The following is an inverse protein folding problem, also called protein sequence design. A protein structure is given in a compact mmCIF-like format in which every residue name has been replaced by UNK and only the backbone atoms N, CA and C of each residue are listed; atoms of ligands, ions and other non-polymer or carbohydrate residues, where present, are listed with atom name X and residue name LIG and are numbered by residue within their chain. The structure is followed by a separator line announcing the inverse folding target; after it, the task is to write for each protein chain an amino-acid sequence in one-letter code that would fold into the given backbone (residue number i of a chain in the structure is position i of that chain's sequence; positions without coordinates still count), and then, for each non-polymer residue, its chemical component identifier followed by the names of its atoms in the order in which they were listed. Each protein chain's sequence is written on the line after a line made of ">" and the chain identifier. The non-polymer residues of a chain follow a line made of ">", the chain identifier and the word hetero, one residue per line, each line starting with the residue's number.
data_IF_460600675332
#
_entry.id   IF_460600675332
#
_cell.length_a   1.000
_cell.length_b   1.000
_cell.length_c   1.000
_cell.angle_alpha   90.00
_cell.angle_beta   90.00
_cell.angle_gamma   90.00
#
_symmetry.space_group_name_H-M   'P 1'
#
loop_
_entity.id
_entity.type
_entity.pdbx_description
1 polymer ?
#
# COMPACT_ATOMS: atom_id res chain seq x y z
N UNK A 1 7.31 -66.31 7.94
CA UNK A 1 7.91 -65.83 7.10
C UNK A 1 8.02 -64.85 5.91
N UNK A 2 7.52 -63.20 6.90
CA UNK A 2 6.62 -62.25 5.73
C UNK A 2 7.46 -62.07 4.77
N UNK A 3 6.62 -62.50 3.67
CA UNK A 3 7.36 -62.24 2.30
C UNK A 3 7.07 -60.41 1.87
N UNK A 4 8.38 -59.95 1.20
CA UNK A 4 7.70 -58.67 1.34
C UNK A 4 7.11 -58.91 -0.28
N UNK A 5 5.85 -58.26 -0.24
CA UNK A 5 5.55 -57.92 -1.88
C UNK A 5 6.24 -57.19 -2.60
N UNK A 6 7.22 -57.12 -3.70
CA UNK A 6 8.39 -56.91 -4.22
C UNK A 6 7.06 -55.56 -5.24
N UNK A 7 5.96 -56.07 -5.62
CA UNK A 7 5.56 -55.57 -6.53
C UNK A 7 4.85 -54.23 -6.29
N UNK A 8 4.63 -54.56 -4.60
CA UNK A 8 3.66 -53.05 -3.95
C UNK A 8 5.29 -52.36 -3.80
N UNK A 9 6.15 -52.68 -3.70
CA UNK A 9 7.43 -51.81 -3.22
C UNK A 9 7.69 -50.73 -4.19
N UNK A 10 7.79 -51.56 -5.19
CA UNK A 10 7.69 -51.05 -6.56
C UNK A 10 7.30 -49.93 -7.40
N UNK A 11 5.66 -50.28 -7.01
CA UNK A 11 4.68 -49.20 -7.16
C UNK A 11 4.53 -47.87 -6.16
N UNK A 12 5.33 -47.90 -5.07
CA UNK A 12 5.87 -47.00 -4.03
C UNK A 12 7.11 -46.27 -4.47
N UNK A 13 7.94 -46.74 -5.02
CA UNK A 13 9.40 -46.60 -5.44
C UNK A 13 8.91 -45.72 -6.53
N UNK A 14 8.01 -45.66 -7.70
CA UNK A 14 7.50 -45.20 -8.63
C UNK A 14 6.97 -43.73 -8.57
N UNK A 15 5.76 -43.58 -7.06
CA UNK A 15 5.03 -42.95 -6.36
C UNK A 15 5.98 -41.65 -5.65
N UNK A 16 7.19 -41.94 -5.40
CA UNK A 16 8.26 -41.34 -4.68
C UNK A 16 9.16 -40.64 -5.46
N UNK A 17 9.47 -41.19 -6.66
CA UNK A 17 10.15 -40.72 -7.94
C UNK A 17 9.41 -39.90 -8.29
N UNK A 18 7.88 -40.09 -8.52
CA UNK A 18 7.50 -39.40 -9.58
C UNK A 18 7.83 -37.38 -9.23
N UNK A 19 7.61 -37.06 -10.18
CA UNK A 19 8.15 -35.24 -10.64
C UNK A 19 7.69 -34.48 -8.46
N UNK A 20 6.38 -34.38 -8.13
CA UNK A 20 6.46 -33.53 -7.62
C UNK A 20 6.77 -33.92 -6.15
N UNK A 21 7.22 -35.20 -5.40
CA UNK A 21 7.48 -35.53 -4.31
C UNK A 21 9.48 -35.23 -4.03
N UNK A 22 10.25 -35.51 -5.35
CA UNK A 22 11.19 -34.96 -5.41
C UNK A 22 11.70 -33.81 -5.65
N UNK A 23 10.88 -32.77 -6.42
CA UNK A 23 10.69 -31.46 -6.06
C UNK A 23 10.66 -30.80 -4.90
N UNK A 24 9.52 -31.32 -4.34
CA UNK A 24 9.44 -31.18 -2.83
C UNK A 24 10.75 -31.18 -1.87
N UNK A 25 11.31 -32.59 -2.39
CA UNK A 25 12.56 -32.79 -1.46
C UNK A 25 13.87 -31.83 -2.35
N UNK A 26 13.77 -31.89 -3.46
CA UNK A 26 14.79 -31.03 -3.84
C UNK A 26 14.80 -29.10 -2.90
N UNK A 27 13.61 -28.78 -3.03
CA UNK A 27 13.54 -27.52 -2.44
C UNK A 27 13.67 -27.38 -1.18
N UNK A 28 13.27 -28.49 -0.38
CA UNK A 28 13.48 -28.67 1.58
C UNK A 28 15.25 -29.03 0.90
N UNK A 29 16.08 -29.53 0.35
CA UNK A 29 17.51 -29.23 0.37
C UNK A 29 18.09 -27.84 0.19
N UNK A 30 17.59 -27.51 -1.19
CA UNK A 30 18.15 -25.94 -1.24
C UNK A 30 17.62 -25.13 -0.25
N UNK A 31 16.17 -24.84 0.11
CA UNK A 31 15.96 -23.99 1.24
C UNK A 31 17.36 -24.46 2.73
N UNK A 32 17.78 -25.59 2.80
CA UNK A 32 18.58 -25.83 3.79
C UNK A 32 19.70 -25.56 3.46
N UNK A 33 20.43 -25.60 2.29
CA UNK A 33 21.78 -25.15 1.84
C UNK A 33 21.88 -23.36 2.21
N UNK A 34 20.90 -22.50 1.38
CA UNK A 34 20.56 -21.42 1.12
C UNK A 34 20.16 -20.72 1.99
N UNK A 35 19.91 -21.42 3.03
CA UNK A 35 19.50 -20.88 4.33
C UNK A 35 20.26 -19.89 5.08
N UNK A 36 21.70 -19.69 4.65
CA UNK A 36 22.11 -18.33 5.46
C UNK A 36 21.99 -16.97 4.24
N UNK A 37 22.12 -17.13 3.34
CA UNK A 37 22.10 -16.44 2.03
C UNK A 37 20.66 -15.94 2.11
N UNK A 38 19.71 -16.37 2.54
CA UNK A 38 17.85 -16.19 2.38
C UNK A 38 18.08 -15.50 3.48
N UNK A 39 18.67 -15.63 4.53
CA UNK A 39 18.03 -14.89 5.93
C UNK A 39 19.03 -13.41 5.68
N UNK A 40 20.43 -13.99 4.92
CA UNK A 40 20.96 -12.04 4.78
C UNK A 40 19.99 -11.30 3.52
N UNK A 41 19.63 -11.64 2.51
CA UNK A 41 18.72 -11.01 1.85
C UNK A 41 17.51 -10.76 2.88
N UNK A 42 17.05 -11.39 3.10
CA UNK A 42 15.69 -11.20 4.30
C UNK A 42 16.18 -9.62 5.28
N UNK A 43 17.20 -10.20 5.61
CA UNK A 43 17.36 -9.23 6.74
C UNK A 43 17.77 -7.71 5.79
N UNK A 44 18.52 -7.90 4.41
CA UNK A 44 18.76 -6.69 3.87
C UNK A 44 17.24 -5.78 3.08
N UNK A 45 16.34 -7.15 3.02
CA UNK A 45 14.82 -6.55 2.07
C UNK A 45 13.72 -5.95 3.39
N UNK A 46 13.96 -6.45 4.82
CA UNK A 46 13.61 -6.08 5.92
C UNK A 46 14.09 -4.68 6.35
N UNK A 47 15.43 -3.98 6.05
CA UNK A 47 15.80 -2.72 6.41
C UNK A 47 15.49 -2.38 4.58
N UNK A 48 15.08 -2.38 3.49
CA UNK A 48 14.09 -1.94 2.43
C UNK A 48 13.27 -1.00 2.89
N UNK A 49 13.50 -0.03 2.53
CA UNK A 49 12.15 0.75 3.15
C UNK A 49 11.38 1.08 1.94
N UNK A 50 9.88 0.40 2.08
CA UNK A 50 8.89 0.71 1.04
C UNK A 50 7.90 1.98 1.35
N UNK A 51 8.07 2.60 0.99
CA UNK A 51 7.15 4.24 0.94
C UNK A 51 7.65 4.83 1.92
N UNK A 52 8.79 4.92 2.51
CA UNK A 52 9.02 6.22 3.48
C UNK A 52 8.49 5.90 4.79
N UNK A 53 7.76 4.31 5.60
CA UNK A 53 7.81 3.86 6.47
C UNK A 53 9.02 2.47 6.96
N UNK A 54 9.54 2.94 8.25
CA UNK A 54 10.26 1.93 8.53
C UNK A 54 9.55 0.88 8.98
N UNK A 55 9.56 -0.45 8.03
CA UNK A 55 8.82 -1.48 8.83
C UNK A 55 9.79 -2.79 9.40
N UNK A 56 10.29 -2.23 11.02
CA UNK A 56 10.95 -3.59 11.86
C UNK A 56 10.10 -4.33 12.01
N UNK A 57 10.20 -5.66 10.92
CA UNK A 57 9.53 -7.10 11.48
C UNK A 57 10.44 -7.75 12.53
N UNK A 58 11.39 -7.33 13.42
CA UNK A 58 12.25 -7.67 14.56
C UNK A 58 11.33 -7.87 15.79
N UNK A 59 9.95 -6.53 15.98
CA UNK A 59 9.32 -6.28 16.88
C UNK A 59 8.60 -6.65 17.36
N UNK A 60 7.93 -7.46 16.21
CA UNK A 60 6.68 -8.70 16.28
C UNK A 60 7.25 -9.48 17.14
N UNK A 61 7.96 -10.05 17.81
CA UNK A 61 7.78 -11.09 18.85
C UNK A 61 8.05 -10.31 20.46
N UNK A 62 7.38 -9.10 20.35
CA UNK A 62 7.70 -8.06 21.95
C UNK A 62 6.36 -7.66 21.82
N UNK A 63 5.94 -7.32 21.22
CA UNK A 63 4.11 -7.47 20.89
C UNK A 63 3.00 -7.65 22.33
N UNK A 64 3.87 -9.28 22.81
CA UNK A 64 2.90 -10.13 23.64
C UNK A 64 3.32 -9.88 24.82
N UNK A 65 4.09 -8.98 25.12
CA UNK A 65 4.17 -8.79 26.43
C UNK A 65 4.13 -7.06 27.37
N UNK A 66 2.93 -6.45 26.22
CA UNK A 66 2.95 -5.02 26.83
C UNK A 66 1.27 -5.21 27.00
N UNK A 67 0.96 -5.48 27.89
CA UNK A 67 -0.58 -5.32 28.43
C UNK A 67 -0.55 -4.87 30.14
N UNK A 68 -0.97 -3.40 30.02
CA UNK A 68 -1.64 -2.79 31.30
C UNK A 68 -0.12 -1.95 31.82
N UNK A 69 -0.56 -0.50 31.38
CA UNK A 69 0.18 0.82 31.77
C UNK A 69 1.12 1.64 30.64
N UNK A 70 0.97 1.17 29.51
CA UNK A 70 1.40 2.33 28.29
C UNK A 70 0.43 3.51 28.04
N UNK A 71 0.53 4.81 29.01
CA UNK A 71 0.21 6.17 28.45
C UNK A 71 0.31 6.19 26.42
N UNK A 72 -0.73 6.55 26.62
CA UNK A 72 -1.21 7.06 25.19
C UNK A 72 -0.51 7.74 24.63
N UNK A 73 0.50 8.38 23.48
CA UNK A 73 1.38 9.81 23.40
C UNK A 73 0.52 10.65 22.97
N UNK A 74 0.65 11.84 23.66
CA UNK A 74 0.29 12.57 23.27
C UNK A 74 0.01 13.40 22.05
N UNK A 75 -0.11 14.47 21.43
CA UNK A 75 0.06 15.48 20.71
C UNK A 75 1.14 15.98 20.75
N UNK A 76 2.02 16.22 19.28
CA UNK A 76 3.50 16.41 19.10
C UNK A 76 3.65 17.93 20.19
N UNK A 77 4.26 17.63 21.43
CA UNK A 77 4.82 19.26 21.94
C UNK A 77 5.72 19.82 20.74
N UNK A 78 5.91 21.34 20.84
CA UNK A 78 6.71 21.98 20.03
C UNK A 78 8.62 21.83 20.48
N UNK A 79 8.89 20.57 21.53
CA UNK A 79 10.17 20.09 21.50
C UNK A 79 10.73 19.41 21.57
N UNK A 80 9.70 18.36 20.71
CA UNK A 80 10.28 17.18 19.72
C UNK A 80 11.32 17.80 19.34
N UNK A 81 12.17 16.87 19.04
CA UNK A 81 13.86 17.48 18.17
C UNK A 81 13.37 16.96 16.65
N UNK A 82 13.64 18.43 16.02
CA UNK A 82 13.55 18.74 14.69
C UNK A 82 14.37 17.00 13.97
N UNK A 83 13.81 16.37 13.16
CA UNK A 83 14.81 15.35 12.80
C UNK A 83 15.94 15.93 12.15
N UNK A 84 17.01 15.81 12.23
CA UNK A 84 18.06 16.55 11.90
C UNK A 84 18.27 15.70 10.41
N UNK A 85 18.35 16.15 9.03
CA UNK A 85 18.21 15.72 8.20
C UNK A 85 19.55 14.84 8.02
N UNK A 86 19.52 13.29 8.03
CA UNK A 86 20.71 12.66 8.17
C UNK A 86 20.73 12.93 5.91
N UNK A 87 21.30 13.47 5.98
CA UNK A 87 21.68 14.05 4.14
C UNK A 87 22.42 12.92 3.55
N UNK A 88 22.65 11.57 4.24
CA UNK A 88 23.36 10.44 3.44
C UNK A 88 22.32 9.55 2.87
N UNK A 89 21.76 10.39 2.15
CA UNK A 89 20.89 9.95 0.75
C UNK A 89 21.67 10.20 -0.28
N UNK A 90 22.61 9.15 -0.63
CA UNK A 90 23.17 8.88 -2.04
C UNK A 90 22.17 8.29 -2.80
N UNK A 91 22.13 9.55 -3.34
CA UNK A 91 21.86 8.84 -4.93
C UNK A 91 22.70 7.93 -5.11
N UNK A 92 22.32 6.91 -5.82
CA UNK A 92 23.21 6.21 -6.27
C UNK A 92 23.85 6.87 -7.26
N UNK A 93 24.60 7.57 -8.04
CA UNK A 93 24.25 8.44 -9.18
C UNK A 93 25.74 7.45 -10.03
N UNK A 94 24.52 6.22 -10.22
CA UNK A 94 25.11 5.50 -11.52
C UNK A 94 24.20 6.27 -12.59
N UNK A 95 24.87 7.89 -13.12
CA UNK A 95 24.59 8.90 -13.85
C UNK A 95 24.49 7.80 -16.04
N UNK A 96 23.27 7.13 -15.41
CA UNK A 96 22.93 6.43 -16.66
C UNK A 96 23.32 6.88 -17.80
N UNK A 97 24.58 7.08 -18.84
CA UNK A 97 24.37 8.47 -19.62
C UNK A 97 23.64 8.74 -20.69
N UNK A 98 22.85 9.66 -20.62
CA UNK A 98 21.47 9.53 -21.68
C UNK A 98 22.12 9.53 -23.21
N UNK A 99 21.09 8.72 -23.80
CA UNK A 99 22.21 9.11 -25.87
C UNK A 99 21.81 10.30 -25.77
N UNK A 100 22.62 10.59 -26.69
CA UNK A 100 22.94 11.76 -27.51
C UNK A 100 21.44 12.20 -28.31
N UNK A 101 20.62 11.63 -28.23
CA UNK A 101 19.20 11.60 -28.73
C UNK A 101 18.16 12.01 -27.34
N UNK A 102 18.64 11.49 -25.97
CA UNK A 102 17.70 12.32 -24.69
C UNK A 102 18.04 13.23 -24.74
N UNK A 103 20.02 13.44 -24.53
CA UNK A 103 19.98 15.08 -24.41
C UNK A 103 19.34 16.21 -25.25
N UNK A 104 19.01 15.94 -26.31
CA UNK A 104 18.69 16.80 -27.77
C UNK A 104 17.38 17.37 -26.95
N UNK A 105 16.34 15.70 -26.84
CA UNK A 105 15.52 16.18 -26.38
C UNK A 105 15.03 16.96 -25.09
N UNK A 106 16.12 16.56 -24.04
CA UNK A 106 15.70 17.14 -22.33
C UNK A 106 16.29 19.23 -22.77
N UNK A 107 16.93 19.37 -23.45
CA UNK A 107 17.88 20.51 -23.80
C UNK A 107 16.15 21.27 -24.58
N UNK A 108 15.27 20.43 -25.62
CA UNK A 108 14.15 21.02 -25.95
C UNK A 108 13.05 21.46 -25.08
N UNK A 109 13.00 19.88 -24.34
CA UNK A 109 12.01 20.12 -23.17
C UNK A 109 12.38 21.48 -22.39
N UNK A 110 13.49 21.56 -21.66
CA UNK A 110 14.28 22.64 -20.89
C UNK A 110 13.75 24.04 -21.36
N UNK A 111 14.45 24.04 -22.94
CA UNK A 111 13.59 25.41 -23.35
C UNK A 111 12.41 25.46 -23.58
N UNK A 112 11.65 24.52 -23.58
CA UNK A 112 9.93 24.90 -23.76
C UNK A 112 9.29 25.33 -22.45
N UNK A 113 10.06 24.83 -21.51
CA UNK A 113 9.76 24.93 -19.74
C UNK A 113 9.95 26.59 -19.72
N UNK A 114 10.71 26.78 -19.84
CA UNK A 114 11.15 28.18 -19.67
C UNK A 114 10.61 28.90 -20.62
N UNK A 115 9.87 28.82 -21.54
CA UNK A 115 9.17 29.83 -22.37
C UNK A 115 8.00 29.78 -21.97
N UNK A 116 7.49 28.51 -21.08
CA UNK A 116 5.95 28.50 -21.05
C UNK A 116 6.24 27.68 -19.66
N UNK A 117 6.40 28.65 -18.51
CA UNK A 117 6.70 28.22 -16.80
C UNK A 117 4.95 28.37 -16.42
N UNK A 118 4.01 28.90 -16.57
CA UNK A 118 2.67 28.67 -16.55
C UNK A 118 1.94 27.69 -16.48
N UNK A 119 2.16 26.99 -17.90
CA UNK A 119 1.32 25.60 -18.00
C UNK A 119 2.43 24.52 -17.67
N UNK A 120 3.31 24.94 -17.76
CA UNK A 120 4.61 23.58 -16.76
C UNK A 120 3.95 23.91 -15.93
N UNK A 121 3.60 24.33 -14.85
CA UNK A 121 3.71 24.72 -13.19
C UNK A 121 2.00 24.35 -13.56
N UNK A 122 1.03 24.33 -14.06
CA UNK A 122 -0.33 23.97 -13.96
C UNK A 122 -0.12 22.06 -14.35
N UNK A 123 0.63 22.00 -15.65
CA UNK A 123 0.77 20.77 -15.72
C UNK A 123 1.61 20.08 -14.67
N UNK A 124 2.63 20.33 -13.63
CA UNK A 124 3.43 19.89 -12.93
C UNK A 124 2.36 19.55 -11.43
N UNK A 125 1.69 20.54 -11.17
CA UNK A 125 0.71 20.35 -9.57
C UNK A 125 -0.81 19.79 -10.41
N UNK A 126 -1.16 19.05 -11.78
CA UNK A 126 -2.38 18.22 -12.29
C UNK A 126 -1.19 16.21 -11.68
N UNK A 127 0.27 16.97 -12.50
CA UNK A 127 0.94 15.62 -12.42
C UNK A 127 0.88 15.34 -10.84
N UNK A 128 1.34 15.76 -10.14
CA UNK A 128 1.50 15.84 -8.56
C UNK A 128 0.19 15.19 -8.26
N UNK A 129 -0.92 15.95 -8.28
CA UNK A 129 -1.95 15.45 -7.46
C UNK A 129 -2.62 14.21 -8.18
N UNK A 130 -2.56 13.91 -9.35
CA UNK A 130 -2.50 12.53 -10.03
C UNK A 130 -1.81 11.72 -8.98
N UNK A 131 -0.29 11.86 -9.25
CA UNK A 131 0.40 10.81 -8.44
C UNK A 131 -0.38 10.34 -6.99
N UNK A 132 -0.31 11.88 -6.43
CA UNK A 132 -1.07 11.77 -5.04
C UNK A 132 -2.77 10.56 -4.92
N UNK A 133 -3.24 10.74 -5.81
CA UNK A 133 -4.73 10.43 -6.59
C UNK A 133 -4.28 8.34 -5.92
N UNK A 134 -2.93 8.20 -7.09
CA UNK A 134 -2.44 6.69 -7.34
C UNK A 134 -2.26 6.01 -5.93
N UNK A 135 -1.40 7.06 -5.21
CA UNK A 135 -0.85 6.41 -3.96
C UNK A 135 -2.30 6.33 -2.76
N UNK A 136 -3.38 6.85 -3.28
CA UNK A 136 -4.68 7.09 -2.41
C UNK A 136 -5.71 5.96 -2.75
N UNK A 137 -5.58 5.60 -3.83
CA UNK A 137 -6.36 4.62 -4.49
C UNK A 137 -5.42 2.96 -4.14
N UNK A 138 -4.35 3.29 -4.25
CA UNK A 138 -3.75 2.06 -4.22
C UNK A 138 -4.00 1.47 -2.79
N UNK A 139 -4.60 2.70 -1.44
CA UNK A 139 -4.46 2.33 -0.16
C UNK A 139 -5.52 2.63 0.43
N UNK A 140 -7.04 2.20 -0.58
CA UNK A 140 -8.37 2.43 0.02
C UNK A 140 -8.95 1.05 -1.07
N UNK A 141 -10.18 0.94 0.05
CA UNK A 141 -10.67 -0.46 -0.37
C UNK A 141 -11.64 0.22 -1.57
N UNK A 142 -12.35 -1.24 -2.27
CA UNK A 142 -13.78 -0.54 -3.90
C UNK A 142 -14.98 -0.09 -2.31
N UNK A 143 -15.10 -0.44 -1.43
CA UNK A 143 -16.14 -0.19 -0.51
C UNK A 143 -16.02 1.09 -0.31
N UNK A 144 -14.98 2.27 0.24
CA UNK A 144 -14.38 3.16 0.21
C UNK A 144 -15.08 4.10 -0.62
N UNK A 145 -14.29 3.30 -2.28
CA UNK A 145 -14.44 4.62 -3.36
C UNK A 145 -16.40 4.62 -3.42
N UNK A 146 -16.86 3.37 -3.36
CA UNK A 146 -18.15 3.45 -3.16
C UNK A 146 -19.25 4.49 -2.43
N UNK A 147 -18.53 4.52 -0.62
CA UNK A 147 -19.07 5.43 -0.03
C UNK A 147 -18.50 6.98 -0.70
N UNK A 148 -17.65 6.99 -0.88
CA UNK A 148 -17.33 8.51 -1.46
C UNK A 148 -18.29 8.44 -2.82
N UNK A 149 -18.52 7.78 -3.90
CA UNK A 149 -19.12 7.85 -4.89
C UNK A 149 -20.93 8.11 -4.47
N UNK A 150 -21.23 7.72 -3.66
CA UNK A 150 -22.56 7.86 -2.82
C UNK A 150 -22.94 9.28 -1.93
N UNK A 151 -21.43 9.45 -1.16
CA UNK A 151 -21.51 10.58 -0.95
C UNK A 151 -21.69 12.00 -1.80
N UNK A 152 -20.87 11.85 -2.83
CA UNK A 152 -21.34 12.87 -4.12
C UNK A 152 -22.95 12.99 -4.47
N UNK A 153 -23.84 12.52 -4.07
CA UNK A 153 -25.06 12.40 -4.67
C UNK A 153 -25.44 13.61 -3.14
N UNK A 154 -25.01 13.51 -1.99
CA UNK A 154 -25.47 14.36 -0.91
C UNK A 154 -25.68 15.85 -1.57
N UNK A 155 -27.06 16.31 -0.81
CA UNK A 155 -27.40 17.92 -1.03
C UNK A 155 -26.40 18.97 0.01
N UNK A 156 -25.66 18.28 0.93
CA UNK A 156 -25.16 18.94 1.94
C UNK A 156 -24.42 17.71 3.02
N UNK A 157 -24.13 18.56 4.04
CA UNK A 157 -23.20 17.62 5.43
C UNK A 157 -23.93 16.06 5.95
N UNK A 158 -23.82 14.72 5.62
CA UNK A 158 -24.43 14.03 6.25
C UNK A 158 -23.99 13.47 7.58
N UNK A 159 -24.91 12.43 8.58
CA UNK A 159 -23.85 11.80 9.43
C UNK A 159 -23.24 10.88 9.42
N UNK A 160 -22.06 10.38 10.11
CA UNK A 160 -21.35 9.16 9.71
C UNK A 160 -22.21 7.77 9.01
N UNK A 161 -23.68 7.83 10.39
CA UNK A 161 -24.19 6.65 10.06
C UNK A 161 -24.80 6.56 8.84
N UNK A 162 -25.21 7.16 7.70
CA UNK A 162 -25.74 7.34 6.26
C UNK A 162 -24.18 6.73 5.42
N UNK A 163 -23.51 6.28 6.32
CA UNK A 163 -22.01 4.89 5.28
C UNK A 163 -21.95 3.85 6.14
N UNK A 164 -22.76 3.69 7.39
CA UNK A 164 -22.89 2.49 7.65
C UNK A 164 -23.04 1.33 6.69
N UNK A 165 -23.69 1.68 6.05
CA UNK A 165 -23.96 -0.08 4.96
C UNK A 165 -22.72 -0.33 3.85
N UNK A 166 -21.91 0.63 3.76
CA UNK A 166 -20.28 0.58 3.08
C UNK A 166 -19.24 -0.07 4.14
N UNK A 167 -19.30 -0.14 5.58
CA UNK A 167 -18.72 -0.38 6.69
C UNK A 167 -18.73 -1.28 6.59
N UNK A 168 -20.25 -2.04 6.27
CA UNK A 168 -20.61 -3.48 6.88
C UNK A 168 -20.19 -4.34 5.70
N UNK A 169 -20.45 -3.28 4.22
CA UNK A 169 -19.59 -4.43 2.85
C UNK A 169 -17.84 -4.53 3.08
N UNK A 170 -17.13 -3.51 3.71
CA UNK A 170 -16.42 -3.70 4.17
C UNK A 170 -15.58 -4.60 5.15
N UNK A 171 -16.45 -4.95 6.40
CA UNK A 171 -16.10 -5.88 7.37
C UNK A 171 -16.41 -7.37 6.76
N UNK A 172 -18.00 -7.49 6.25
CA UNK A 172 -18.20 -8.67 5.82
C UNK A 172 -16.63 -9.66 4.61
N UNK A 173 -15.75 -8.54 4.09
CA UNK A 173 -14.70 -9.33 3.43
C UNK A 173 -13.51 -9.00 4.11
N UNK A 174 -13.52 -8.55 5.52
CA UNK A 174 -12.48 -8.40 6.80
C UNK A 174 -12.23 -9.01 7.44
N UNK A 175 -11.36 -9.92 7.84
CA UNK A 175 -11.77 -10.81 9.04
C UNK A 175 -12.04 -10.46 10.07
N UNK A 176 -13.32 -10.62 11.18
CA UNK A 176 -13.65 -10.28 11.82
C UNK A 176 -13.15 -9.67 13.30
N UNK A 177 -12.04 -10.21 13.19
CA UNK A 177 -11.17 -9.82 14.48
C UNK A 177 -9.91 -8.53 14.09
N UNK A 178 -10.75 -7.79 12.40
CA UNK A 178 -9.98 -6.73 12.05
C UNK A 178 -10.63 -6.06 11.59
N UNK A 179 -11.81 -6.11 11.51
CA UNK A 179 -13.44 -5.22 11.47
C UNK A 179 -13.08 -4.01 12.02
N UNK A 180 -12.91 -2.79 10.93
CA UNK A 180 -12.80 -1.28 11.63
C UNK A 180 -13.91 -0.70 12.21
N UNK A 181 -13.89 0.03 12.76
CA UNK A 181 -15.39 1.23 13.23
C UNK A 181 -15.22 1.78 12.05
N UNK A 182 -16.87 2.34 12.31
CA UNK A 182 -16.94 3.53 10.94
C UNK A 182 -16.22 4.78 11.46
N UNK A 183 -15.84 4.91 12.77
CA UNK A 183 -14.76 6.07 12.96
C UNK A 183 -13.72 6.17 12.24
N UNK A 184 -13.17 4.87 12.55
CA UNK A 184 -11.65 4.30 11.46
C UNK A 184 -11.88 3.90 10.34
N UNK A 185 -12.89 3.98 9.82
CA UNK A 185 -13.16 3.76 8.04
C UNK A 185 -13.03 4.99 7.42
N UNK A 186 -13.94 6.20 8.29
CA UNK A 186 -13.80 7.76 7.96
C UNK A 186 -12.55 8.61 8.13
N UNK A 187 -11.89 8.38 9.28
CA UNK A 187 -10.67 8.74 9.44
C UNK A 187 -9.92 8.72 8.59
N UNK A 188 -9.85 7.23 8.24
CA UNK A 188 -9.08 7.12 6.86
C UNK A 188 -9.08 8.28 5.52
N UNK A 189 -10.44 8.61 5.45
CA UNK A 189 -10.86 9.34 4.50
C UNK A 189 -10.80 10.57 4.06
N UNK A 190 -10.77 11.00 5.62
CA UNK A 190 -10.52 12.45 6.21
C UNK A 190 -8.96 12.99 6.06
N UNK A 191 -8.04 11.52 6.73
CA UNK A 191 -6.81 11.82 6.90
C UNK A 191 -5.91 12.16 5.23
N UNK A 192 -7.14 11.62 3.95
CA UNK A 192 -6.66 11.87 2.47
C UNK A 192 -7.17 13.29 1.91
N UNK A 193 -8.10 13.83 2.86
CA UNK A 193 -9.12 15.10 2.03
C UNK A 193 -9.61 14.30 1.83
N UNK A 194 -10.14 13.42 1.61
CA UNK A 194 -11.24 13.04 0.41
C UNK A 194 -12.96 13.22 1.18
N UNK A 195 -12.96 13.36 2.53
CA UNK A 195 -14.33 13.87 3.42
C UNK A 195 -13.36 15.08 4.60
N UNK A 196 -14.07 15.92 4.83
CA UNK A 196 -14.25 16.36 6.01
C UNK A 196 -15.33 16.51 7.42
N UNK A 197 -14.97 16.83 8.20
CA UNK A 197 -15.30 16.55 9.21
C UNK A 197 -15.95 18.25 9.37
N UNK A 198 -17.62 18.01 9.80
CA UNK A 198 -18.49 19.57 9.81
C UNK A 198 -18.73 19.89 10.84
N UNK A 199 -18.82 20.52 11.48
CA UNK A 199 -19.63 20.87 12.96
C UNK A 199 -20.98 19.82 12.97
N UNK A 200 -20.88 19.61 14.42
CA UNK A 200 -22.39 18.72 14.55
C UNK A 200 -22.25 17.20 14.16
N UNK A 201 -20.56 16.80 14.46
CA UNK A 201 -20.12 15.19 14.25
C UNK A 201 -20.90 14.74 12.80
N UNK A 202 -21.15 16.06 11.71
CA UNK A 202 -21.43 15.58 10.12
C UNK A 202 -20.45 15.26 9.44
N UNK A 203 -20.60 14.89 8.53
CA UNK A 203 -19.13 14.48 7.20
C UNK A 203 -19.43 15.17 5.65
N UNK A 204 -19.03 15.53 5.02
CA UNK A 204 -19.04 16.29 3.56
C UNK A 204 -17.54 15.53 2.51
N UNK A 205 -18.69 15.68 1.18
CA UNK A 205 -17.45 15.16 0.53
C UNK A 205 -16.46 16.71 0.26
N UNK A 206 -15.43 16.44 0.05
CA UNK A 206 -14.54 17.43 -0.43
C UNK A 206 -14.19 17.92 -1.70
N UNK A 207 -14.14 19.33 -2.28
CA UNK A 207 -13.58 19.09 -3.90
C UNK A 207 -12.30 18.25 -4.13
N UNK A 208 -11.21 18.01 -3.35
CA UNK A 208 -10.86 16.91 -3.15
C UNK A 208 -10.94 15.75 -3.59
N UNK A 209 -11.56 15.48 -2.73
CA UNK A 209 -12.96 13.98 -2.71
C UNK A 209 -13.37 13.99 -4.09
N UNK A 210 -14.31 14.73 -4.64
CA UNK A 210 -15.03 15.03 -6.26
C UNK A 210 -14.22 14.87 -6.91
N UNK A 211 -12.58 15.21 -7.05
CA UNK A 211 -11.32 15.27 -8.79
C UNK A 211 -10.94 13.87 -7.86
N UNK A 212 -11.14 13.68 -6.81
CA UNK A 212 -10.22 11.79 -6.32
C UNK A 212 -11.48 10.93 -7.37
N UNK A 213 -12.29 11.13 -7.52
CA UNK A 213 -13.41 10.20 -7.82
C UNK A 213 -13.72 9.99 -9.37
N UNK A 214 -13.03 11.40 -9.79
CA UNK A 214 -13.49 11.99 -11.43
C UNK A 214 -12.04 11.43 -11.99
N UNK A 215 -11.30 11.30 -10.89
CA UNK A 215 -9.97 10.57 -11.60
C UNK A 215 -9.96 9.75 -11.39
N UNK A 216 -10.37 8.87 -10.98
CA UNK A 216 -10.10 6.88 -10.69
C UNK A 216 -11.83 6.85 -11.59
N UNK A 217 -12.78 7.13 -11.87
CA UNK A 217 -13.43 7.00 -12.62
C UNK A 217 -12.83 6.96 -14.47
N UNK A 218 -12.22 7.86 -14.54
CA UNK A 218 -10.94 7.85 -16.20
C UNK A 218 -10.39 6.96 -16.11
N UNK A 219 -9.47 6.88 -15.31
CA UNK A 219 -8.60 5.90 -15.62
C UNK A 219 -8.76 4.25 -15.54
N UNK A 220 -9.65 4.06 -14.58
CA UNK A 220 -10.04 2.96 -14.51
C UNK A 220 -11.41 2.83 -14.50
N UNK A 221 -12.17 2.40 -15.82
CA UNK A 221 -13.57 3.09 -15.96
C UNK A 221 -13.78 1.42 -15.58
N UNK A 222 -13.36 0.75 -15.41
CA UNK A 222 -13.90 -0.77 -15.00
C UNK A 222 -13.04 -0.88 -13.69
N UNK A 223 -13.35 -2.05 -12.85
CA UNK A 223 -13.21 -2.33 -11.85
C UNK A 223 -12.76 -1.52 -10.59
N UNK A 224 -12.89 -0.45 -10.79
CA UNK A 224 -12.63 0.60 -9.69
C UNK A 224 -13.71 0.31 -7.77
N UNK A 225 -15.08 -0.55 -8.90
CA UNK A 225 -16.04 -0.82 -7.71
C UNK A 225 -15.35 -2.01 -6.93
N UNK A 226 -14.86 -2.99 -7.91
CA UNK A 226 -14.74 -4.65 -7.57
C UNK A 226 -13.64 -4.60 -6.92
N UNK A 227 -12.68 -3.88 -6.69
CA UNK A 227 -11.29 -3.73 -5.76
C UNK A 227 -11.76 -4.75 -4.11
N UNK A 228 -11.13 -6.16 -3.99
CA UNK A 228 -11.63 -6.44 -3.00
C UNK A 228 -10.24 -5.89 -2.08
N UNK A 229 -9.18 -5.93 -3.03
CA UNK A 229 -8.09 -5.56 -2.01
C UNK A 229 -7.19 -3.95 -1.73
#
# INVERSE_FOLDING_TARGET
>A
MCAIDWKLLLEYLKVVLNWPPLAFVLTCVLVWVFRPEIRQKIASISKARVGGQEFNFADQTQLSAISEDAKLPGPPTEDSPVPTADTNYQFSAEAKKLSNDDEVALGRALAWVRANPGPTVEEFLRMSEHLQFERTFSSIFGSQVLALDFARSWSGPQPPAALQSFVDMYVSRASPQTAPTIDQFLAYMVRHGLLLHVDGGLIALTERGVRFLDYIKNVYPTGWASRVW
#
